data_IF_267473235898
#
_entry.id   IF_267473235898
#
_cell.length_a   1.000
_cell.length_b   1.000
_cell.length_c   1.000
_cell.angle_alpha   90.00
_cell.angle_beta   90.00
_cell.angle_gamma   90.00
#
_symmetry.space_group_name_H-M   'P 1'
#
loop_
_entity.id
_entity.type
_entity.pdbx_description
1 polymer ?
#
# COMPACT_ATOMS: atom_id res chain seq x y z
N UNK A 1 11.98 8.09 -14.16
CA UNK A 1 10.87 9.41 -13.23
C UNK A 1 10.97 10.60 -14.54
N UNK A 2 10.06 11.22 -14.02
CA UNK A 2 9.19 11.90 -15.28
C UNK A 2 9.34 13.45 -14.34
N UNK A 3 9.88 14.51 -15.00
CA UNK A 3 9.99 15.82 -14.44
C UNK A 3 8.42 16.53 -15.34
N UNK A 4 7.69 17.02 -14.35
CA UNK A 4 6.62 17.68 -14.25
C UNK A 4 6.71 19.24 -14.23
N UNK A 5 6.76 19.93 -14.66
CA UNK A 5 6.57 20.99 -15.26
C UNK A 5 5.26 22.42 -13.99
N UNK A 6 5.83 23.10 -13.36
CA UNK A 6 4.30 24.18 -12.25
C UNK A 6 4.96 23.80 -11.40
N UNK A 7 6.09 23.14 -10.47
CA UNK A 7 6.40 22.76 -9.24
C UNK A 7 6.94 23.58 -8.94
N UNK A 8 7.28 24.14 -7.14
CA UNK A 8 8.10 25.05 -6.28
C UNK A 8 10.18 25.17 -6.90
N UNK A 9 9.61 23.26 -6.85
CA UNK A 9 11.20 22.14 -6.73
C UNK A 9 11.58 22.45 -8.20
N UNK A 10 11.35 23.01 -9.39
CA UNK A 10 11.44 23.06 -10.82
C UNK A 10 12.62 24.52 -10.51
N UNK A 11 12.51 25.70 -9.64
CA UNK A 11 13.48 26.25 -9.54
C UNK A 11 15.09 26.06 -9.91
N UNK A 12 15.19 25.34 -8.87
CA UNK A 12 16.07 24.43 -8.90
C UNK A 12 16.72 23.18 -10.02
N UNK A 13 15.80 23.35 -11.12
CA UNK A 13 16.10 22.27 -12.26
C UNK A 13 17.25 22.16 -13.09
N UNK A 14 18.48 21.53 -13.49
CA UNK A 14 19.48 21.49 -14.43
C UNK A 14 18.80 21.14 -15.94
N UNK A 15 18.95 21.32 -16.58
CA UNK A 15 18.18 20.68 -17.93
C UNK A 15 19.99 19.24 -18.26
N UNK A 16 20.45 19.22 -17.85
CA UNK A 16 21.36 18.25 -17.79
C UNK A 16 21.63 17.42 -17.03
N UNK A 17 20.72 17.71 -16.28
CA UNK A 17 19.81 16.25 -15.68
C UNK A 17 18.59 15.49 -16.39
N UNK A 18 18.33 16.18 -17.21
CA UNK A 18 17.42 14.94 -18.60
C UNK A 18 18.20 14.22 -19.17
N UNK A 19 17.50 13.10 -19.57
CA UNK A 19 18.26 12.05 -20.40
C UNK A 19 18.15 12.76 -21.95
N UNK A 20 19.37 12.40 -22.74
CA UNK A 20 19.11 13.25 -23.80
C UNK A 20 19.78 11.43 -24.69
N UNK A 21 18.98 11.65 -26.28
CA UNK A 21 19.13 11.10 -26.91
C UNK A 21 20.88 11.36 -28.18
N UNK A 22 21.77 10.08 -27.79
CA UNK A 22 22.96 10.20 -27.85
C UNK A 22 22.99 10.93 -29.70
N UNK A 23 22.46 10.85 -30.59
CA UNK A 23 22.56 10.87 -32.02
C UNK A 23 22.17 12.44 -32.32
N UNK A 24 21.08 12.83 -31.40
CA UNK A 24 21.05 14.38 -31.65
C UNK A 24 20.85 15.60 -30.67
N UNK A 25 21.10 15.14 -29.18
CA UNK A 25 21.35 15.70 -28.00
C UNK A 25 19.94 16.54 -27.56
N UNK A 26 18.99 15.49 -28.31
CA UNK A 26 17.51 16.20 -27.55
C UNK A 26 17.09 15.68 -26.79
N UNK A 27 16.29 16.20 -25.52
CA UNK A 27 15.93 15.29 -24.43
C UNK A 27 14.81 14.19 -24.82
N UNK A 28 15.24 13.25 -24.03
CA UNK A 28 14.19 11.88 -23.88
C UNK A 28 12.95 12.43 -23.46
N UNK A 29 11.98 12.46 -24.43
CA UNK A 29 10.26 12.43 -23.42
C UNK A 29 9.61 11.56 -23.45
N UNK A 30 8.90 11.22 -22.02
CA UNK A 30 7.89 10.33 -22.04
C UNK A 30 6.38 11.07 -22.25
N UNK A 31 6.00 10.13 -23.20
CA UNK A 31 4.34 10.92 -23.74
C UNK A 31 4.43 11.70 -24.87
N UNK A 32 5.47 12.31 -25.27
CA UNK A 32 6.29 12.99 -26.14
C UNK A 32 6.44 14.61 -25.92
N UNK A 33 5.74 14.21 -24.19
CA UNK A 33 5.54 15.80 -23.21
C UNK A 33 6.85 16.08 -22.20
N UNK A 34 7.08 14.95 -21.50
CA UNK A 34 7.31 15.01 -20.21
C UNK A 34 8.73 14.73 -20.25
N UNK A 35 9.77 15.75 -19.45
CA UNK A 35 11.06 14.90 -19.86
C UNK A 35 11.35 13.58 -19.01
N UNK A 36 11.74 12.89 -18.92
CA UNK A 36 13.21 11.98 -18.09
C UNK A 36 13.99 12.26 -17.34
N UNK A 37 14.24 11.60 -16.60
CA UNK A 37 15.31 11.92 -16.01
C UNK A 37 16.38 10.81 -16.35
N UNK A 38 17.57 11.66 -15.90
CA UNK A 38 19.22 10.29 -16.11
C UNK A 38 19.85 10.42 -14.36
N UNK A 39 19.14 9.48 -14.00
CA UNK A 39 19.64 8.56 -12.90
C UNK A 39 20.83 8.42 -13.00
N UNK A 40 22.18 8.38 -13.78
CA UNK A 40 23.15 7.97 -13.73
C UNK A 40 23.71 9.31 -13.24
N UNK A 41 22.81 10.09 -13.30
CA UNK A 41 23.78 11.68 -13.04
C UNK A 41 23.97 11.81 -11.46
N UNK A 42 24.46 12.16 -10.81
CA UNK A 42 24.76 12.16 -9.27
C UNK A 42 24.10 13.69 -8.65
N UNK A 43 24.71 14.37 -9.54
CA UNK A 43 23.68 16.08 -8.79
C UNK A 43 22.19 15.77 -9.13
N UNK A 44 21.57 15.50 -9.56
CA UNK A 44 20.61 14.83 -10.07
C UNK A 44 19.71 13.59 -8.77
N UNK A 45 20.45 13.09 -8.88
CA UNK A 45 20.01 11.94 -7.31
C UNK A 45 20.18 12.73 -6.29
N UNK A 46 21.38 13.66 -6.10
CA UNK A 46 21.26 13.62 -4.58
C UNK A 46 19.86 14.80 -4.50
N UNK A 47 19.88 15.99 -5.58
CA UNK A 47 19.07 16.91 -5.39
C UNK A 47 17.29 16.51 -5.53
N UNK A 48 17.04 15.53 -5.92
CA UNK A 48 15.88 14.95 -5.95
C UNK A 48 15.28 13.55 -4.88
N UNK A 49 16.45 13.51 -4.12
CA UNK A 49 16.49 12.91 -3.00
C UNK A 49 16.13 14.47 -1.72
N UNK A 50 16.91 14.79 -1.82
CA UNK A 50 16.74 16.29 -1.08
C UNK A 50 15.32 16.75 -1.03
N UNK A 51 14.78 16.57 -2.29
CA UNK A 51 13.13 17.42 -2.25
C UNK A 51 12.31 16.53 -1.44
N UNK A 52 12.36 15.27 -1.71
CA UNK A 52 11.53 14.11 -1.05
C UNK A 52 12.27 14.37 0.56
N UNK A 53 13.53 14.36 1.43
CA UNK A 53 13.42 14.80 2.01
C UNK A 53 12.81 16.29 3.13
N UNK A 54 13.25 17.52 2.19
CA UNK A 54 12.61 18.77 2.68
C UNK A 54 11.01 19.00 2.73
N UNK A 55 10.70 18.45 2.47
CA UNK A 55 8.74 17.78 2.51
C UNK A 55 9.01 16.95 3.81
N UNK A 56 10.16 15.90 4.01
CA UNK A 56 9.79 15.02 5.69
C UNK A 56 9.68 16.13 6.86
N UNK A 57 10.11 17.30 6.46
CA UNK A 57 10.56 18.37 7.20
C UNK A 57 9.28 18.55 8.12
N UNK A 58 8.73 18.73 7.31
CA UNK A 58 6.86 19.34 7.66
C UNK A 58 6.38 18.29 8.93
N UNK A 59 5.70 18.64 9.91
CA UNK A 59 5.25 17.38 11.17
C UNK A 59 3.85 16.83 10.49
N UNK A 60 3.62 17.51 9.26
CA UNK A 60 2.42 17.05 8.52
C UNK A 60 2.60 15.80 7.61
N UNK A 61 3.43 15.81 7.29
CA UNK A 61 3.91 14.49 6.06
C UNK A 61 4.54 13.19 7.24
N UNK A 62 3.85 12.15 7.04
CA UNK A 62 4.26 11.22 7.74
C UNK A 62 5.03 9.99 6.60
N UNK A 63 4.96 10.74 5.25
CA UNK A 63 5.75 9.85 4.41
C UNK A 63 6.17 10.10 3.28
N UNK A 64 6.57 9.08 2.13
CA UNK A 64 7.03 9.77 0.79
C UNK A 64 6.10 8.44 0.38
N UNK A 65 5.54 8.83 -1.07
CA UNK A 65 4.73 7.84 -1.81
C UNK A 65 5.74 8.02 -3.13
N UNK A 66 6.25 6.90 -3.93
CA UNK A 66 7.09 7.05 -5.29
C UNK A 66 5.84 6.37 -6.42
N UNK A 67 5.47 7.06 -7.32
CA UNK A 67 4.22 6.60 -8.06
C UNK A 67 4.87 5.93 -9.10
N UNK A 68 6.12 6.35 -9.65
CA UNK A 68 6.79 5.36 -10.94
C UNK A 68 7.83 4.23 -10.45
N UNK A 69 8.08 3.32 -9.26
CA UNK A 69 8.87 2.81 -9.38
C UNK A 69 9.13 1.68 -10.58
N UNK A 70 10.51 1.68 -10.87
CA UNK A 70 10.98 0.71 -11.95
C UNK A 70 10.84 0.79 -13.48
N UNK A 71 9.65 1.85 -13.54
CA UNK A 71 9.59 2.12 -14.72
C UNK A 71 10.68 2.87 -15.85
N UNK A 72 11.81 1.91 -15.95
CA UNK A 72 13.40 2.77 -16.22
C UNK A 72 13.42 1.37 -17.58
N UNK A 73 13.19 0.13 -17.41
CA UNK A 73 13.41 -0.02 -18.79
C UNK A 73 12.25 -0.42 -19.83
N UNK A 74 12.75 -0.21 -21.12
CA UNK A 74 11.62 -0.44 -22.11
C UNK A 74 12.06 -0.54 -23.49
N UNK A 75 11.39 -1.19 -23.63
CA UNK A 75 12.04 -1.27 -25.85
C UNK A 75 12.67 -0.04 -26.75
N UNK A 76 11.89 0.69 -26.43
CA UNK A 76 12.10 1.57 -27.22
C UNK A 76 13.54 2.67 -26.08
N UNK A 77 14.01 2.98 -24.85
CA UNK A 77 14.84 3.15 -24.45
C UNK A 77 16.37 2.27 -24.87
N UNK A 78 15.81 1.27 -24.87
CA UNK A 78 16.96 -0.27 -24.97
C UNK A 78 17.25 0.17 -27.06
N UNK A 79 16.72 0.92 -27.18
CA UNK A 79 16.74 1.05 -28.79
C UNK A 79 17.81 2.41 -29.01
N UNK A 80 17.42 3.08 -28.14
CA UNK A 80 18.37 4.47 -28.37
C UNK A 80 19.95 4.38 -27.48
N UNK A 81 20.00 3.37 -26.45
CA UNK A 81 20.58 4.20 -25.58
C UNK A 81 21.26 2.88 -25.06
N UNK A 82 21.09 1.73 -25.89
CA UNK A 82 21.76 -0.03 -25.60
C UNK A 82 21.50 -0.43 -24.35
N UNK A 83 21.36 -1.77 -24.42
CA UNK A 83 20.82 -2.80 -23.07
C UNK A 83 21.59 -2.32 -21.80
N UNK A 84 23.11 -2.39 -22.42
CA UNK A 84 24.08 -1.72 -21.39
C UNK A 84 23.79 -0.50 -20.08
N UNK A 85 23.47 0.21 -21.20
CA UNK A 85 23.12 1.93 -20.60
C UNK A 85 21.66 1.68 -19.71
N UNK A 86 20.97 0.95 -20.57
CA UNK A 86 19.93 0.51 -20.00
C UNK A 86 20.05 -0.13 -18.62
N UNK A 87 20.68 -0.99 -17.89
CA UNK A 87 20.99 -1.56 -17.64
C UNK A 87 21.32 -0.85 -16.22
N UNK A 88 22.63 -0.28 -16.61
CA UNK A 88 23.47 0.92 -15.78
C UNK A 88 22.39 2.21 -14.76
N UNK A 89 21.40 2.53 -16.12
CA UNK A 89 20.86 3.64 -15.16
C UNK A 89 19.56 2.76 -14.55
N UNK A 90 19.15 1.58 -14.78
CA UNK A 90 18.66 0.91 -13.60
C UNK A 90 19.01 0.45 -12.37
N UNK A 91 20.63 0.25 -12.04
CA UNK A 91 21.35 0.20 -10.94
C UNK A 91 20.92 1.50 -10.49
N UNK A 92 21.38 2.53 -11.34
CA UNK A 92 21.57 4.16 -10.74
C UNK A 92 20.13 4.22 -9.90
N UNK A 93 18.46 4.37 -10.62
CA UNK A 93 17.66 4.31 -10.21
C UNK A 93 17.23 3.37 -8.85
N UNK A 94 17.59 2.11 -8.70
CA UNK A 94 17.67 1.41 -7.48
C UNK A 94 18.40 2.05 -6.15
N UNK A 95 19.62 2.13 -6.68
CA UNK A 95 20.73 3.05 -5.70
C UNK A 95 20.09 4.52 -5.32
N UNK A 96 19.17 4.67 -6.22
CA UNK A 96 18.59 6.51 -5.76
C UNK A 96 17.64 6.19 -4.33
N UNK A 97 16.79 5.07 -4.82
CA UNK A 97 15.51 4.56 -4.24
C UNK A 97 16.10 4.07 -2.64
N UNK A 98 17.10 3.35 -2.58
CA UNK A 98 18.02 2.97 -1.60
C UNK A 98 18.73 4.18 -0.65
N UNK A 99 18.87 5.27 -0.98
CA UNK A 99 19.73 6.09 -0.36
C UNK A 99 18.62 6.91 -0.06
N UNK A 100 17.45 7.20 -0.54
CA UNK A 100 16.15 7.75 0.29
C UNK A 100 16.14 7.07 1.06
N UNK A 101 15.63 5.95 1.44
CA UNK A 101 15.01 5.10 2.14
C UNK A 101 16.32 4.62 3.32
N UNK A 102 17.60 4.99 3.34
CA UNK A 102 18.43 5.05 4.43
C UNK A 102 18.89 6.15 5.21
N UNK A 103 18.21 7.67 4.44
CA UNK A 103 17.98 8.60 4.74
C UNK A 103 16.77 9.21 5.29
N UNK A 104 16.02 8.33 5.38
CA UNK A 104 14.87 8.34 6.25
C UNK A 104 14.81 8.64 7.49
N UNK A 105 13.95 9.83 7.77
CA UNK A 105 13.91 10.14 9.30
C UNK A 105 13.47 8.72 10.62
N UNK A 106 13.74 8.23 11.27
CA UNK A 106 12.97 7.42 12.07
C UNK A 106 11.24 7.24 12.10
N UNK A 107 10.69 6.11 11.89
CA UNK A 107 8.98 6.15 11.78
C UNK A 107 8.27 6.68 10.65
N UNK A 108 9.13 7.55 9.80
CA UNK A 108 8.56 7.78 8.60
C UNK A 108 8.26 6.71 7.49
N UNK A 109 7.39 6.80 6.71
CA UNK A 109 6.93 5.78 5.71
C UNK A 109 7.52 5.78 4.16
N UNK A 110 7.90 5.09 3.94
CA UNK A 110 8.03 4.99 2.16
C UNK A 110 7.34 4.23 1.85
N UNK A 111 6.35 4.19 0.78
CA UNK A 111 5.62 3.66 -0.07
C UNK A 111 5.85 3.70 -1.73
N UNK A 112 5.82 2.81 -2.27
CA UNK A 112 5.63 3.03 -4.20
C UNK A 112 4.49 1.97 -4.58
N UNK A 113 4.26 2.55 -5.84
CA UNK A 113 3.17 2.54 -6.93
C UNK A 113 4.35 0.93 -7.41
N UNK A 114 4.47 -0.04 -6.83
CA UNK A 114 5.67 -1.19 -6.90
C UNK A 114 5.05 -2.63 -7.52
N UNK A 115 3.83 -2.87 -6.86
CA UNK A 115 3.61 -4.33 -7.31
C UNK A 115 3.11 -3.86 -8.84
N UNK A 116 3.16 -4.63 -9.66
CA UNK A 116 2.53 -4.87 -11.17
C UNK A 116 2.89 -6.49 -11.90
N UNK A 117 1.46 -6.85 -11.49
CA UNK A 117 1.07 -8.48 -12.35
C UNK A 117 1.81 -8.55 -13.73
N UNK A 118 1.66 -7.78 -14.68
CA UNK A 118 2.24 -8.04 -15.99
C UNK A 118 3.56 -8.15 -15.99
N UNK A 119 4.57 -7.93 -14.68
CA UNK A 119 6.03 -7.82 -14.59
C UNK A 119 6.50 -9.23 -14.19
N UNK A 120 7.35 -9.79 -14.71
CA UNK A 120 7.97 -11.32 -14.58
C UNK A 120 8.13 -11.28 -12.74
N UNK A 121 8.20 -11.75 -12.10
CA UNK A 121 7.89 -11.51 -10.60
C UNK A 121 7.14 -10.92 -9.70
N UNK A 122 6.69 -9.81 -10.27
CA UNK A 122 5.52 -9.01 -9.78
C UNK A 122 5.95 -7.40 -8.91
N UNK A 123 7.28 -7.49 -10.16
CA UNK A 123 8.31 -6.47 -9.42
C UNK A 123 8.90 -6.37 -7.53
N UNK A 124 8.08 -7.39 -7.36
CA UNK A 124 8.80 -8.36 -5.57
C UNK A 124 9.82 -7.17 -5.30
N UNK A 125 11.01 -7.62 -5.76
CA UNK A 125 12.48 -7.66 -5.24
C UNK A 125 12.46 -6.27 -4.75
N UNK A 126 11.75 -5.05 -5.19
CA UNK A 126 11.16 -3.69 -5.11
C UNK A 126 11.27 -3.77 -3.54
N UNK A 127 10.33 -4.08 -3.06
CA UNK A 127 9.81 -3.85 -1.48
C UNK A 127 10.91 -4.02 -0.89
N UNK A 128 11.97 -4.64 -0.66
CA UNK A 128 13.02 -4.78 0.41
C UNK A 128 13.53 -3.53 0.26
N UNK A 129 13.15 -2.25 0.24
CA UNK A 129 13.65 -0.54 0.31
C UNK A 129 11.98 0.02 0.78
N UNK A 130 11.06 -0.48 0.74
CA UNK A 130 9.68 0.06 0.51
C UNK A 130 8.87 -0.45 2.20
N UNK A 131 7.95 0.32 2.94
CA UNK A 131 7.32 -0.21 3.89
C UNK A 131 5.74 -0.95 3.07
N UNK A 132 5.56 -0.47 1.83
CA UNK A 132 4.50 -1.24 1.03
C UNK A 132 4.29 -0.98 -0.51
N UNK A 133 3.37 -1.26 -0.66
CA UNK A 133 2.95 -0.83 -2.07
C UNK A 133 1.76 0.02 -2.41
N UNK A 134 1.27 0.85 -3.08
CA UNK A 134 0.30 1.30 -3.50
C UNK A 134 0.11 0.39 -5.21
N UNK A 135 -1.56 0.36 -5.42
CA UNK A 135 -1.59 0.03 -6.19
C UNK A 135 -2.82 0.08 -7.47
N UNK A 136 -2.48 0.62 -8.37
CA UNK A 136 -3.50 1.25 -9.75
C UNK A 136 -3.73 0.64 -10.73
N UNK A 137 -4.56 0.17 -11.48
CA UNK A 137 -4.66 -0.30 -12.55
C UNK A 137 -4.44 -1.86 -12.61
N UNK A 138 -4.91 -2.26 -11.22
CA UNK A 138 -4.94 -3.57 -10.57
C UNK A 138 -5.67 -4.90 -11.44
N UNK A 139 -6.91 -3.95 -12.16
CA UNK A 139 -7.93 -5.28 -12.58
C UNK A 139 -7.70 -5.70 -13.75
N UNK A 140 -6.53 -5.22 -14.31
CA UNK A 140 -6.48 -6.23 -15.88
C UNK A 140 -7.04 -7.70 -15.80
N UNK A 141 -8.02 -8.28 -16.09
CA UNK A 141 -8.72 -9.70 -15.86
C UNK A 141 -7.49 -11.00 -16.77
N UNK A 142 -6.54 -10.47 -17.35
CA UNK A 142 -5.23 -11.06 -17.65
C UNK A 142 -4.44 -11.65 -16.13
N UNK A 143 -4.63 -10.35 -15.78
CA UNK A 143 -3.26 -10.68 -14.41
C UNK A 143 -3.94 -10.10 -13.43
N UNK A 144 -5.35 -10.14 -12.93
CA UNK A 144 -5.88 -10.15 -11.49
C UNK A 144 -5.69 -10.99 -10.78
N UNK A 145 -5.50 -12.39 -10.95
CA UNK A 145 -5.36 -12.97 -10.18
C UNK A 145 -3.85 -13.26 -9.49
N UNK A 146 -2.79 -12.54 -10.39
CA UNK A 146 -1.68 -12.33 -9.85
C UNK A 146 -1.38 -11.10 -9.08
N UNK A 147 -2.34 -10.36 -9.26
CA UNK A 147 -2.43 -9.10 -8.49
C UNK A 147 -2.81 -9.22 -6.95
N UNK A 148 -4.03 -10.55 -7.04
CA UNK A 148 -4.96 -10.35 -5.75
C UNK A 148 -3.86 -11.09 -4.72
N UNK A 149 -2.91 -12.63 -5.49
CA UNK A 149 -1.47 -13.12 -5.21
C UNK A 149 -0.44 -12.47 -4.40
N UNK A 150 -0.19 -11.21 -5.31
CA UNK A 150 1.09 -10.44 -5.10
C UNK A 150 0.93 -9.90 -3.50
N UNK A 151 -0.57 -8.97 -3.57
CA UNK A 151 -1.33 -8.55 -2.30
C UNK A 151 -0.93 -9.03 -1.23
N UNK A 152 -1.71 -10.80 -0.97
CA UNK A 152 -1.50 -11.32 -0.12
C UNK A 152 -0.50 -11.85 0.13
N UNK A 153 0.25 -12.25 -0.86
CA UNK A 153 1.88 -12.24 -0.34
C UNK A 153 2.64 -11.26 0.45
N UNK A 154 2.28 -10.04 -0.13
CA UNK A 154 2.86 -9.05 0.64
C UNK A 154 2.78 -8.44 1.97
N UNK A 155 1.35 -8.65 2.78
CA UNK A 155 0.17 -8.68 3.34
C UNK A 155 1.03 -9.94 4.39
N UNK A 156 0.89 -10.80 3.86
CA UNK A 156 1.49 -11.76 5.07
C UNK A 156 2.80 -11.30 5.30
N UNK A 157 3.51 -11.08 4.65
CA UNK A 157 5.09 -10.37 5.17
C UNK A 157 4.94 -9.49 5.71
N UNK A 158 3.62 -8.73 6.40
CA UNK A 158 4.06 -7.61 6.51
C UNK A 158 3.90 -6.03 6.33
N UNK A 159 4.35 -5.89 4.53
CA UNK A 159 3.99 -4.71 3.94
C UNK A 159 2.72 -4.28 4.05
N UNK A 160 2.45 -2.94 4.55
CA UNK A 160 1.86 -1.84 4.06
C UNK A 160 1.04 -2.13 2.29
N UNK A 161 -0.06 -2.53 2.49
CA UNK A 161 -0.64 -2.48 1.26
C UNK A 161 -2.03 -1.57 0.90
N UNK A 162 -1.70 -1.24 -0.39
CA UNK A 162 -3.30 0.60 -0.56
C UNK A 162 -3.58 -0.27 -1.52
N UNK A 163 -4.65 -1.13 -1.62
CA UNK A 163 -5.36 -0.59 -3.33
C UNK A 163 -6.24 -0.13 -3.50
N UNK A 164 -5.87 0.96 -4.56
CA UNK A 164 -7.05 2.07 -4.56
C UNK A 164 -7.43 1.63 -6.32
N UNK A 165 -8.94 1.62 -5.95
CA UNK A 165 -9.77 0.95 -6.86
C UNK A 165 -10.36 2.52 -7.49
N UNK A 166 -10.60 2.25 -8.93
CA UNK A 166 -11.02 3.96 -9.23
C UNK A 166 -12.12 2.95 -10.49
N UNK A 167 -12.75 4.07 -11.16
CA UNK A 167 -13.48 4.12 -11.83
C UNK A 167 -13.36 4.96 -12.96
N UNK A 168 -12.17 4.17 -13.33
CA UNK A 168 -11.49 4.95 -14.54
C UNK A 168 -12.33 4.74 -15.94
N UNK A 169 -13.24 4.46 -16.08
CA UNK A 169 -14.42 4.08 -17.52
C UNK A 169 -15.53 3.90 -17.14
N UNK A 170 -16.30 4.65 -15.82
CA UNK A 170 -17.16 4.83 -15.56
C UNK A 170 -17.93 6.19 -16.10
N UNK A 171 -18.63 6.00 -17.03
CA UNK A 171 -19.21 7.76 -18.44
C UNK A 171 -20.22 7.94 -17.07
N UNK A 172 -20.15 8.90 -16.36
CA UNK A 172 -21.00 9.87 -15.27
C UNK A 172 -22.13 10.50 -16.58
N UNK A 173 -21.81 10.50 -18.01
CA UNK A 173 -23.50 10.58 -18.17
C UNK A 173 -23.89 12.73 -18.27
N UNK A 174 -22.46 12.99 -18.10
CA UNK A 174 -23.34 14.20 -17.60
C UNK A 174 -23.88 14.55 -15.94
N UNK A 175 -23.23 13.95 -15.05
CA UNK A 175 -23.47 14.08 -13.77
C UNK A 175 -23.21 15.11 -13.22
N UNK A 176 -23.41 16.12 -13.02
CA UNK A 176 -22.57 17.22 -12.24
C UNK A 176 -22.64 17.75 -10.75
N UNK A 177 -23.49 16.52 -10.46
CA UNK A 177 -23.54 16.64 -8.71
C UNK A 177 -22.84 15.57 -8.19
N UNK A 178 -21.81 15.82 -7.09
CA UNK A 178 -21.03 14.71 -5.74
C UNK A 178 -22.43 13.72 -5.61
N UNK A 179 -23.38 14.38 -4.87
CA UNK A 179 -24.64 13.28 -4.25
C UNK A 179 -24.95 12.30 -5.51
N UNK A 180 -25.08 12.65 -6.49
CA UNK A 180 -25.56 12.21 -7.80
C UNK A 180 -24.61 11.20 -7.70
N UNK A 181 -23.34 11.16 -7.98
CA UNK A 181 -22.49 10.44 -8.23
C UNK A 181 -22.38 9.33 -7.43
N UNK A 182 -22.60 10.00 -5.88
CA UNK A 182 -22.91 8.60 -4.49
C UNK A 182 -23.77 7.79 -5.27
N UNK A 183 -24.92 8.19 -5.56
CA UNK A 183 -25.86 7.74 -5.56
C UNK A 183 -26.32 6.19 -6.62
N UNK A 184 -25.39 6.69 -7.82
CA UNK A 184 -24.64 5.94 -8.57
C UNK A 184 -23.64 4.68 -8.10
N UNK A 185 -22.46 4.95 -7.79
CA UNK A 185 -21.41 4.47 -7.02
C UNK A 185 -21.52 3.56 -6.30
N UNK A 186 -22.46 4.47 -5.22
CA UNK A 186 -22.74 3.01 -4.34
C UNK A 186 -23.77 1.62 -4.53
N UNK A 187 -24.05 1.92 -6.19
CA UNK A 187 -24.85 0.69 -6.29
C UNK A 187 -23.56 -0.79 -6.90
N UNK A 188 -23.87 -1.79 -5.90
CA UNK A 188 -22.86 -3.08 -6.32
C UNK A 188 -22.00 -3.30 -7.71
N UNK A 189 -22.87 -3.44 -8.84
CA UNK A 189 -21.95 -3.05 -9.90
C UNK A 189 -20.55 -2.15 -9.71
N UNK A 190 -20.63 -1.25 -9.34
CA UNK A 190 -19.22 -0.67 -8.95
C UNK A 190 -18.00 -0.70 -8.10
N UNK A 191 -18.69 -1.18 -6.92
CA UNK A 191 -17.96 -0.92 -5.76
C UNK A 191 -17.74 -2.73 -5.13
N UNK A 192 -18.50 -3.68 -5.71
CA UNK A 192 -18.79 -4.82 -4.74
C UNK A 192 -17.62 -5.35 -5.52
N UNK A 193 -17.40 -5.59 -6.79
CA UNK A 193 -15.96 -6.59 -7.40
C UNK A 193 -15.32 -5.62 -6.70
N UNK A 194 -14.11 -4.52 -6.88
CA UNK A 194 -13.15 -3.58 -6.69
C UNK A 194 -13.08 -4.11 -5.01
N UNK A 195 -14.09 -3.99 -4.31
CA UNK A 195 -14.01 -3.87 -2.68
C UNK A 195 -13.91 -5.33 -2.06
N UNK A 196 -14.51 -6.41 -2.81
CA UNK A 196 -14.79 -8.20 -2.92
C UNK A 196 -13.14 -8.95 -3.23
N UNK A 197 -12.36 -8.28 -4.16
CA UNK A 197 -11.09 -8.34 -4.75
C UNK A 197 -10.18 -7.67 -3.64
N UNK A 198 -10.60 -7.04 -2.63
CA UNK A 198 -9.67 -6.08 -1.65
C UNK A 198 -9.98 -7.71 -0.54
N UNK A 199 -11.27 -7.35 -0.33
CA UNK A 199 -11.79 -8.19 1.21
C UNK A 199 -11.51 -9.95 0.99
N UNK A 200 -10.75 -10.28 -0.15
CA UNK A 200 -10.28 -11.44 -0.15
C UNK A 200 -9.23 -11.80 0.49
N UNK A 201 -8.30 -10.86 0.69
CA UNK A 201 -7.17 -10.89 1.02
C UNK A 201 -6.29 -9.79 2.33
N UNK A 202 -7.91 -9.17 2.18
CA UNK A 202 -7.52 -8.28 3.59
C UNK A 202 -6.75 -8.64 4.97
N UNK A 203 -5.91 -8.29 5.13
CA UNK A 203 -4.96 -8.53 6.10
C UNK A 203 -4.71 -7.40 7.28
N UNK A 204 -4.17 -7.24 8.56
CA UNK A 204 -3.44 -6.02 9.18
C UNK A 204 -2.71 -5.47 7.95
N UNK A 205 -2.11 -3.95 8.11
CA UNK A 205 -1.91 -3.08 6.95
C UNK A 205 -2.21 -3.16 5.79
N UNK A 206 -2.87 -3.91 5.40
CA UNK A 206 -4.25 -3.54 4.00
C UNK A 206 -4.91 -2.36 4.16
N UNK A 207 -5.34 -1.52 2.87
CA UNK A 207 -6.17 0.10 3.29
C UNK A 207 -6.62 -0.15 1.42
N UNK A 208 -7.95 0.14 2.23
CA UNK A 208 -8.84 -0.09 0.51
C UNK A 208 -9.00 1.52 -0.10
N UNK A 209 -8.90 2.35 -1.06
CA UNK A 209 -9.77 3.43 -1.21
C UNK A 209 -10.09 2.86 -2.86
N UNK A 210 -11.45 4.03 -2.91
CA UNK A 210 -12.06 4.14 -3.82
C UNK A 210 -12.29 5.44 -4.57
N UNK A 211 -11.14 6.22 -5.34
CA UNK A 211 -11.59 7.50 -5.82
C UNK A 211 -10.63 7.43 -7.14
N UNK A 212 -11.05 8.65 -7.73
CA UNK A 212 -10.70 9.00 -9.42
C UNK A 212 -9.46 10.39 -9.04
N UNK A 213 -8.34 10.02 -10.09
CA UNK A 213 -7.17 11.23 -9.79
C UNK A 213 -6.54 11.36 -8.48
N UNK A 214 -6.04 12.16 -8.02
CA UNK A 214 -4.62 12.31 -7.31
C UNK A 214 -4.89 13.62 -6.70
N UNK A 215 -6.09 14.57 -7.24
CA UNK A 215 -6.13 15.81 -6.05
C UNK A 215 -7.37 15.76 -4.87
N UNK A 216 -6.05 16.25 -3.51
CA UNK A 216 -6.83 16.36 -2.18
C UNK A 216 -8.18 17.65 -2.44
N UNK A 217 -8.06 17.95 -3.23
CA UNK A 217 -9.06 19.52 -3.16
C UNK A 217 -10.92 18.93 -2.93
N UNK A 218 -11.34 19.40 -2.38
CA UNK A 218 -12.42 18.41 -1.69
C UNK A 218 -14.10 19.09 -3.02
N UNK A 219 -13.21 20.67 -3.39
CA UNK A 219 -14.10 21.12 -4.37
C UNK A 219 -14.66 20.35 -6.11
N UNK A 220 -13.53 19.30 -6.22
CA UNK A 220 -13.63 18.40 -7.32
C UNK A 220 -14.40 16.77 -6.90
N UNK A 221 -14.98 16.87 -8.31
CA UNK A 221 -16.04 15.83 -8.50
C UNK A 221 -15.06 14.28 -8.44
N UNK A 222 -14.51 14.41 -8.47
CA UNK A 222 -13.09 13.39 -8.48
C UNK A 222 -12.63 12.65 -7.01
N UNK A 223 -13.03 13.42 -5.81
CA UNK A 223 -12.66 13.31 -4.85
C UNK A 223 -13.93 12.77 -3.91
N UNK A 224 -13.82 11.45 -3.64
CA UNK A 224 -14.83 10.61 -2.61
C UNK A 224 -14.44 10.23 -1.48
N UNK A 225 -15.49 10.58 -0.37
CA UNK A 225 -14.81 10.20 1.19
C UNK A 225 -16.07 8.94 1.00
N UNK A 226 -14.65 7.92 1.51
CA UNK A 226 -15.18 6.36 1.20
C UNK A 226 -16.01 5.82 2.56
N UNK A 227 -16.25 6.79 3.39
CA UNK A 227 -17.13 6.71 4.61
C UNK A 227 -18.78 7.36 3.82
N UNK A 228 -18.62 7.38 2.96
CA UNK A 228 -20.06 7.38 2.44
C UNK A 228 -20.94 6.61 1.39
N UNK A 229 -19.97 5.57 1.45
CA UNK A 229 -20.20 4.07 0.88
C UNK A 229 -20.03 3.22 1.69
N UNK A 230 -22.14 2.88 1.77
CA UNK A 230 -22.49 1.70 2.38
C UNK A 230 -22.01 0.98 2.46
N UNK A 231 -21.65 -0.26 1.47
CA UNK A 231 -20.15 -1.39 1.48
C UNK A 231 -19.22 -1.16 2.17
N UNK A 232 -19.03 -0.07 2.21
CA UNK A 232 -17.44 0.30 3.20
C UNK A 232 -17.55 0.45 4.73
N UNK A 233 -18.66 0.84 4.64
CA UNK A 233 -18.83 1.39 6.14
C UNK A 233 -19.47 -0.03 7.13
N UNK A 234 -19.92 -0.89 6.16
CA UNK A 234 -20.66 -2.07 6.98
C UNK A 234 -19.99 -3.10 8.31
N UNK A 235 -20.04 -3.40 8.92
CA UNK A 235 -19.55 -4.26 9.78
C UNK A 235 -19.44 -5.18 9.25
N UNK A 236 -17.51 -5.28 9.28
CA UNK A 236 -16.78 -7.14 8.51
C UNK A 236 -16.84 -7.43 9.91
N UNK A 237 -16.34 -7.71 10.82
CA UNK A 237 -15.86 -8.86 11.95
C UNK A 237 -14.51 -9.42 11.55
N UNK A 238 -13.99 -9.93 12.17
CA UNK A 238 -12.84 -10.98 12.06
C UNK A 238 -13.36 -12.06 10.56
N UNK A 239 -11.96 -12.15 9.77
CA UNK A 239 -12.23 -13.13 9.00
C UNK A 239 -12.11 -14.65 9.90
N UNK A 240 -12.73 -15.59 8.81
CA UNK A 240 -13.32 -16.85 9.22
C UNK A 240 -12.15 -17.92 9.28
N UNK A 241 -11.48 -17.66 7.66
CA UNK A 241 -10.10 -18.39 7.06
C UNK A 241 -9.42 -17.43 6.09
N UNK A 242 -9.07 -18.00 5.49
CA UNK A 242 -8.36 -17.72 4.25
C UNK A 242 -9.34 -17.85 2.98
N UNK A 243 -9.04 -17.24 1.91
CA UNK A 243 -10.17 -17.23 0.85
C UNK A 243 -10.08 -18.58 0.16
N UNK A 244 -11.39 -19.22 -0.21
CA UNK A 244 -11.42 -20.49 -1.03
C UNK A 244 -10.86 -19.76 -2.41
N UNK A 245 -11.23 -21.17 -3.32
CA UNK A 245 -10.92 -21.42 -5.17
C UNK A 245 -12.16 -22.27 -4.82
N UNK A 246 -13.29 -21.38 -5.61
CA UNK A 246 -14.73 -22.40 -6.30
C UNK A 246 -14.67 -23.10 -7.67
N UNK A 247 -13.05 -22.73 -8.03
CA UNK A 247 -13.08 -22.95 -9.52
C UNK A 247 -13.73 -22.15 -10.41
N UNK A 248 -13.52 -22.08 -11.93
CA UNK A 248 -14.02 -21.17 -13.10
C UNK A 248 -14.19 -19.59 -12.92
N UNK A 249 -12.85 -19.48 -11.96
CA UNK A 249 -12.60 -18.01 -11.81
C UNK A 249 -12.99 -17.61 -10.56
N UNK A 250 -14.39 -18.74 -9.70
CA UNK A 250 -15.09 -18.32 -7.99
C UNK A 250 -13.88 -17.82 -7.28
N UNK A 251 -14.32 -17.22 -6.62
CA UNK A 251 -13.28 -16.83 -4.77
C UNK A 251 -14.35 -16.30 -3.97
N UNK A 252 -14.13 -17.15 -2.75
CA UNK A 252 -14.93 -16.78 -1.20
C UNK A 252 -14.20 -16.77 -0.73
N UNK A 253 -14.36 -15.83 0.85
CA UNK A 253 -14.19 -15.45 1.95
C UNK A 253 -15.07 -14.99 2.92
N UNK A 254 -15.30 -15.38 4.05
CA UNK A 254 -16.25 -15.16 5.34
C UNK A 254 -15.50 -14.63 6.35
N UNK A 255 -16.08 -13.51 6.55
CA UNK A 255 -16.61 -12.78 7.88
C UNK A 255 -17.30 -12.67 8.74
N UNK A 256 -17.34 -12.49 10.50
CA UNK A 256 -18.16 -12.62 11.00
C UNK A 256 -19.75 -11.86 11.00
N UNK A 257 -19.59 -11.02 10.24
CA UNK A 257 -20.78 -10.47 9.65
C UNK A 257 -21.10 -9.91 8.24
N UNK A 258 -19.94 -10.83 7.49
CA UNK A 258 -20.22 -10.55 5.69
C UNK A 258 -19.30 -11.95 5.37
N UNK A 259 -19.96 -12.24 3.94
CA UNK A 259 -19.83 -13.27 3.02
C UNK A 259 -19.20 -12.42 2.01
N UNK A 260 -17.97 -12.73 1.44
CA UNK A 260 -17.40 -12.54 -0.37
C UNK A 260 -17.67 -13.89 -1.00
N UNK A 261 -17.96 -13.30 -1.98
CA UNK A 261 -18.04 -13.88 -3.43
C UNK A 261 -17.41 -13.06 -4.50
N UNK A 262 -16.19 -13.70 -5.14
CA UNK A 262 -15.79 -12.85 -5.83
C UNK A 262 -15.72 -13.83 -7.31
N UNK A 263 -16.31 -13.69 -8.80
CA UNK A 263 -15.33 -13.92 -9.81
C UNK A 263 -14.71 -13.33 -10.41
N UNK A 264 -13.75 -13.61 -10.98
CA UNK A 264 -12.93 -12.78 -11.20
C UNK A 264 -12.40 -12.73 -12.89
N UNK A 265 -13.03 -14.42 -13.57
CA UNK A 265 -13.31 -13.75 -15.07
C UNK A 265 -14.43 -13.26 -15.34
N UNK A 266 -15.51 -12.75 -14.55
CA UNK A 266 -16.94 -12.14 -15.18
C UNK A 266 -16.25 -10.62 -14.41
N UNK A 267 -15.31 -10.14 -13.61
CA UNK A 267 -15.28 -9.13 -13.16
C UNK A 267 -16.44 -8.93 -12.21
N UNK A 268 -17.16 -9.68 -11.29
CA UNK A 268 -18.48 -9.57 -10.37
C UNK A 268 -17.88 -9.86 -9.08
N UNK A 269 -18.95 -9.04 -8.24
CA UNK A 269 -18.58 -9.09 -6.73
C UNK A 269 -19.98 -9.14 -6.39
N UNK A 270 -19.67 -9.73 -4.99
CA UNK A 270 -21.00 -9.90 -4.47
C UNK A 270 -20.67 -10.26 -2.94
N UNK A 271 -21.11 -8.62 -1.96
CA UNK A 271 -21.00 -8.44 -0.51
C UNK A 271 -22.54 -8.80 0.19
N UNK A 272 -22.90 -9.87 0.92
CA UNK A 272 -23.42 -10.50 1.68
C UNK A 272 -23.52 -10.36 2.81
N UNK A 273 -24.32 -9.20 3.53
CA UNK A 273 -24.50 -9.63 5.26
C UNK A 273 -24.86 -10.43 5.95
N UNK A 274 -23.85 -11.45 6.77
CA UNK A 274 -24.53 -12.39 7.49
C UNK A 274 -25.34 -11.63 9.55
N UNK A 275 -26.25 -12.08 9.23
CA UNK A 275 -26.91 -11.80 11.12
C UNK A 275 -26.35 -13.28 11.66
N UNK A 276 -25.08 -13.41 11.53
CA UNK A 276 -24.40 -14.69 12.60
C UNK A 276 -24.86 -14.08 13.89
N UNK A 277 -25.54 -14.62 14.89
CA UNK A 277 -25.50 -14.11 16.10
C UNK A 277 -23.93 -14.13 16.70
N UNK A 278 -23.32 -12.98 17.29
CA UNK A 278 -22.25 -13.09 17.87
C UNK A 278 -22.22 -14.24 18.88
N UNK A 279 -21.51 -14.98 18.80
CA UNK A 279 -21.89 -16.40 19.72
C UNK A 279 -20.75 -15.96 21.13
N UNK A 280 -22.03 -15.71 22.33
CA UNK A 280 -21.77 -14.89 23.49
C UNK A 280 -21.28 -16.27 23.94
N UNK A 281 -19.99 -16.50 24.42
CA UNK A 281 -19.39 -17.29 25.29
C UNK A 281 -20.14 -17.83 26.86
N UNK A 282 -21.21 -18.15 26.49
CA UNK A 282 -22.42 -19.00 27.33
C UNK A 282 -21.79 -20.34 27.76
N UNK A 283 -21.41 -20.36 29.18
CA UNK A 283 -19.99 -21.18 29.57
C UNK A 283 -20.50 -22.47 29.70
N UNK A 284 -20.18 -23.60 29.42
CA UNK A 284 -19.82 -24.79 30.36
C UNK A 284 -18.88 -24.88 31.36
N UNK A 285 -19.04 -24.76 32.60
CA UNK A 285 -19.02 -25.30 33.85
C UNK A 285 -18.76 -26.87 33.38
N UNK A 286 -17.36 -27.01 34.01
CA UNK A 286 -16.85 -28.12 34.01
C UNK A 286 -15.48 -28.24 35.26
N UNK A 287 -15.86 -28.78 36.60
CA UNK A 287 -15.48 -29.41 37.46
C UNK A 287 -13.65 -29.07 37.18
N UNK A 288 -13.10 -27.85 38.21
CA UNK A 288 -11.62 -28.03 38.65
C UNK A 288 -11.56 -29.43 40.14
N UNK A 289 -10.44 -29.86 39.43
CA UNK A 289 -9.98 -31.12 40.74
C UNK A 289 -8.80 -30.42 40.97
N UNK A 290 -8.89 -30.10 42.42
CA UNK A 290 -8.37 -29.47 43.00
C UNK A 290 -6.66 -30.32 43.73
N UNK A 291 -5.85 -29.28 42.77
CA UNK A 291 -3.94 -29.61 43.19
C UNK A 291 -3.58 -28.57 43.97
N UNK A 292 -3.16 -28.82 45.59
CA UNK A 292 -2.18 -28.45 46.45
C UNK A 292 -0.94 -27.83 46.10
N UNK A 293 -0.55 -26.98 46.68
CA UNK A 293 0.44 -25.45 46.26
C UNK A 293 1.84 -26.36 46.60
N UNK A 294 2.80 -26.12 45.31
CA UNK A 294 4.40 -26.32 45.80
C UNK A 294 4.88 -24.84 45.26
N UNK A 295 5.46 -24.36 46.13
CA UNK A 295 6.59 -23.16 45.84
C UNK A 295 7.62 -23.52 45.43
N UNK A 296 8.42 -22.51 44.22
CA UNK A 296 9.02 -23.10 43.38
C UNK A 296 10.89 -22.88 43.52
N UNK A 297 11.51 -24.07 42.39
CA UNK A 297 12.81 -24.61 42.46
C UNK A 297 13.55 -23.26 41.03
N UNK A 298 13.91 -22.12 42.01
CA UNK A 298 14.96 -21.62 40.51
C UNK A 298 16.05 -22.71 40.67
N UNK A 299 16.31 -22.57 39.15
CA UNK A 299 17.71 -22.80 38.48
C UNK A 299 18.49 -21.88 37.31
N UNK A 300 19.45 -21.62 37.69
CA UNK A 300 19.75 -20.91 37.17
C UNK A 300 20.88 -21.70 36.42
N UNK A 301 20.58 -21.64 34.84
CA UNK A 301 22.00 -21.88 34.23
C UNK A 301 22.13 -20.87 33.09
N UNK A 302 23.10 -20.54 33.51
CA UNK A 302 23.91 -19.97 32.39
C UNK A 302 24.17 -20.56 31.38
N UNK A 303 25.01 -20.44 30.32
CA UNK A 303 25.90 -20.60 29.03
C UNK A 303 25.84 -19.52 28.53
N UNK A 304 27.09 -19.30 27.86
CA UNK A 304 27.62 -17.70 26.96
C UNK A 304 27.49 -18.24 25.60
N UNK A 305 27.85 -16.76 24.75
CA UNK A 305 28.35 -16.60 23.55
C UNK A 305 26.82 -16.56 22.89
N UNK A 306 26.97 -15.45 22.33
CA UNK A 306 26.95 -14.60 21.03
C UNK A 306 26.93 -14.95 19.66
N UNK A 307 26.15 -14.99 18.66
CA UNK A 307 26.11 -14.16 17.54
C UNK A 307 24.85 -12.76 16.98
N UNK A 308 25.28 -11.85 17.12
CA UNK A 308 24.34 -11.08 16.86
C UNK A 308 23.53 -10.71 15.83
N UNK A 309 22.36 -10.19 16.11
CA UNK A 309 21.70 -9.49 14.84
C UNK A 309 20.82 -8.58 15.98
N UNK A 310 20.79 -7.33 16.31
CA UNK A 310 20.21 -6.52 17.44
C UNK A 310 18.76 -6.16 16.59
N UNK A 311 17.84 -6.22 17.12
CA UNK A 311 16.38 -6.36 17.09
C UNK A 311 15.91 -4.29 17.58
N UNK A 312 15.66 -3.28 16.41
CA UNK A 312 15.18 -2.29 17.15
C UNK A 312 14.45 -1.64 17.28
N UNK A 313 13.68 -2.74 18.48
CA UNK A 313 12.58 -2.46 19.20
C UNK A 313 12.39 -3.46 20.36
N UNK A 314 13.56 -2.64 21.54
CA UNK A 314 13.39 -2.17 22.95
C UNK A 314 13.68 -1.17 23.54
N UNK A 315 12.27 -0.75 23.98
CA UNK A 315 12.70 0.20 24.67
C UNK A 315 12.85 0.25 26.39
N UNK A 316 13.66 2.00 26.64
CA UNK A 316 14.30 1.23 27.87
C UNK A 316 13.67 1.75 29.03
N UNK A 317 12.66 1.19 29.32
CA UNK A 317 11.99 1.87 30.92
C UNK A 317 12.49 0.88 32.14
N UNK A 318 13.38 1.01 33.05
CA UNK A 318 13.54 0.72 34.49
C UNK A 318 14.32 2.15 35.18
N UNK A 319 13.46 2.75 35.70
CA UNK A 319 14.11 3.61 37.10
C UNK A 319 12.21 3.94 37.85
N UNK A 320 12.81 3.37 39.07
CA UNK A 320 11.87 3.34 40.05
C UNK A 320 11.56 4.51 40.25
N UNK A 321 9.77 4.79 40.27
CA UNK A 321 9.45 5.92 41.13
C UNK A 321 8.34 6.48 40.49
N UNK A 322 6.76 6.08 40.10
CA UNK A 322 5.97 6.65 39.86
C UNK A 322 4.82 5.81 40.34
N UNK A 323 4.04 6.44 40.59
CA UNK A 323 2.74 5.74 41.73
C UNK A 323 1.85 5.29 40.39
N UNK A 324 0.83 4.17 40.89
CA UNK A 324 -0.31 3.37 39.64
C UNK A 324 -1.17 4.09 39.06
N UNK A 325 -1.13 3.76 37.97
CA UNK A 325 -2.63 4.06 37.42
C UNK A 325 -3.09 2.50 36.72
N UNK A 326 -3.92 2.08 36.92
CA UNK A 326 -4.10 0.71 36.11
C UNK A 326 -4.68 0.53 34.48
N UNK A 327 -3.86 -0.65 34.29
CA UNK A 327 -4.31 -0.96 32.74
C UNK A 327 -6.03 -0.87 32.29
N UNK A 328 -6.58 0.00 31.42
CA UNK A 328 -7.31 -0.05 30.64
C UNK A 328 -7.36 -1.31 29.74
N UNK A 329 -7.93 -2.16 29.63
CA UNK A 329 -8.40 -2.89 28.80
C UNK A 329 -8.27 -2.81 27.52
N UNK A 330 -7.39 -3.30 26.54
CA UNK A 330 -7.64 -2.88 25.29
C UNK A 330 -8.29 -3.78 24.46
N UNK A 331 -9.44 -3.52 24.41
CA UNK A 331 -10.99 -4.25 23.70
C UNK A 331 -10.28 -4.01 21.97
N UNK A 332 -10.20 -5.29 21.81
CA UNK A 332 -10.30 -5.57 20.00
C UNK A 332 -10.92 -4.87 19.03
N UNK A 333 -11.06 -3.48 18.92
CA UNK A 333 -11.84 -2.57 17.61
C UNK A 333 -11.17 -3.38 16.60
N UNK A 334 -11.12 -4.08 15.76
CA UNK A 334 -11.09 -4.04 14.66
C UNK A 334 -11.46 -2.98 13.51
N UNK A 335 -11.76 -1.59 14.02
CA UNK A 335 -12.43 -0.50 12.72
C UNK A 335 -11.28 -0.65 11.53
N UNK A 336 -11.76 -0.79 10.61
CA UNK A 336 -11.10 0.42 9.36
C UNK A 336 -10.66 1.70 9.49
N UNK A 337 -9.88 1.95 10.20
CA UNK A 337 -9.55 2.98 10.37
C UNK A 337 -9.09 4.03 8.98
N UNK A 338 -9.41 4.22 7.89
CA UNK A 338 -9.16 5.03 7.46
C UNK A 338 -8.83 6.51 7.83
N UNK A 339 -7.33 6.76 7.84
CA UNK A 339 -6.96 8.17 7.86
C UNK A 339 -6.92 8.42 6.30
N UNK A 340 -7.06 9.77 5.95
CA UNK A 340 -7.06 10.25 4.96
C UNK A 340 -5.46 10.34 4.67
N UNK A 341 -5.12 9.16 3.60
CA UNK A 341 -3.56 9.73 2.93
C UNK A 341 -3.34 10.99 2.73
N UNK A 342 -3.33 12.33 2.98
CA UNK A 342 -3.33 13.36 1.90
C UNK A 342 -2.10 13.33 1.60
N UNK A 343 -2.29 13.16 -0.17
CA UNK A 343 -1.10 13.40 -0.80
C UNK A 343 -0.80 14.21 -0.87
N UNK A 344 0.40 15.24 -0.31
CA UNK A 344 0.74 16.70 -0.99
C UNK A 344 1.85 15.99 -2.29
N UNK A 345 1.35 16.52 -3.22
CA UNK A 345 2.29 16.74 -4.34
C UNK A 345 2.08 18.54 -4.70
N UNK A 346 2.87 19.38 -4.06
CA UNK A 346 2.99 20.66 -3.92
C UNK A 346 3.91 21.28 -4.88
#
# INVERSE_FOLDING_TARGET
MVHYEGYDANKDFKEEWALSNPSNNQPIKWRGKFLSYDHTNLEFREWWIQRGLDMLAHDEIDGIFIDAICKISNAALVSIKGEAWVEQHGEAYLATAKQLRERLPPGKILIGNVLRSAITDGNYRNLQYLDGSYLENWADPQHLVMSIQLMKKALNEGYLIMLNADMSYTDFGGIDSLDARYDLLNQPEFIDFPLGCFLLVVEPHAYFSYHSGVDANPSKLDVFDNNRFEAITRKLGKPLGDYADEGGGGFSREFEHLKVHVNMTLQQGTLSVTDRPTSTLVGNSSSVPTLSPTEPTQTCIQTSENSGRLNPYECPCLAPGCVSVEPRCCSNKCRITMRNVSFCID
#
